data_IF_273025880387
#
_entry.id   IF_273025880387
#
_cell.length_a   1.000
_cell.length_b   1.000
_cell.length_c   1.000
_cell.angle_alpha   90.00
_cell.angle_beta   90.00
_cell.angle_gamma   90.00
#
_symmetry.space_group_name_H-M   'P 1'
#
loop_
_entity.id
_entity.type
_entity.pdbx_description
1 polymer ?
#
# COMPACT_ATOMS: atom_id res chain seq x y z
N UNK A 1 26.54 -19.48 -5.71
CA UNK A 1 26.36 -18.49 -5.71
C UNK A 1 25.11 -17.74 -5.44
N UNK A 2 24.45 -17.28 -4.49
CA UNK A 2 23.20 -17.58 -3.93
C UNK A 2 22.79 -16.25 -4.16
N UNK A 3 21.81 -15.59 -5.54
CA UNK A 3 20.88 -14.09 -5.47
C UNK A 3 19.51 -14.66 -5.24
N UNK A 4 19.33 -13.31 -3.94
CA UNK A 4 18.18 -13.37 -3.59
C UNK A 4 16.96 -12.18 -3.84
N UNK A 5 16.19 -11.96 -4.70
CA UNK A 5 15.15 -11.17 -4.24
C UNK A 5 14.09 -10.55 -3.41
N UNK A 6 13.88 -9.60 -2.88
CA UNK A 6 13.55 -9.25 -1.95
C UNK A 6 12.01 -8.73 -2.52
N UNK A 7 11.16 -8.57 -2.60
CA UNK A 7 9.95 -8.16 -3.77
C UNK A 7 8.70 -7.77 -2.29
N UNK A 8 7.47 -6.43 -2.92
CA UNK A 8 6.79 -5.74 -2.47
C UNK A 8 5.35 -6.97 -2.54
N UNK A 9 5.30 -7.84 -3.12
CA UNK A 9 4.08 -8.62 -3.42
C UNK A 9 4.16 -10.24 -3.58
N UNK A 10 3.49 -10.84 -2.91
CA UNK A 10 3.58 -12.69 -3.25
C UNK A 10 2.93 -12.68 -4.95
N UNK A 11 2.55 -12.29 -5.70
CA UNK A 11 1.99 -12.11 -7.42
C UNK A 11 3.29 -11.65 -7.80
N UNK A 12 4.16 -10.48 -7.30
CA UNK A 12 5.31 -10.59 -8.38
C UNK A 12 6.55 -11.33 -7.80
N UNK A 13 6.52 -11.92 -6.48
CA UNK A 13 7.29 -13.29 -6.31
C UNK A 13 7.45 -14.23 -7.39
N UNK A 14 5.65 -14.77 -6.85
CA UNK A 14 5.63 -15.62 -7.56
C UNK A 14 5.88 -15.96 -9.60
N UNK A 15 5.76 -14.51 -10.08
CA UNK A 15 6.20 -14.18 -11.42
C UNK A 15 7.96 -14.43 -11.50
N UNK A 16 8.53 -13.55 -10.45
CA UNK A 16 9.91 -13.54 -10.88
C UNK A 16 10.83 -14.98 -10.55
N UNK A 17 10.16 -15.91 -9.59
CA UNK A 17 10.32 -17.14 -9.41
C UNK A 17 10.14 -17.97 -10.93
N UNK A 18 8.93 -17.56 -11.35
CA UNK A 18 8.75 -18.16 -12.54
C UNK A 18 9.63 -18.08 -13.58
N UNK A 19 10.00 -16.60 -13.72
CA UNK A 19 11.12 -16.73 -14.73
C UNK A 19 12.25 -16.80 -14.90
N UNK A 20 12.70 -17.45 -13.58
CA UNK A 20 13.93 -17.82 -13.36
C UNK A 20 14.79 -16.90 -12.73
N UNK A 21 14.55 -15.29 -12.53
CA UNK A 21 15.43 -14.55 -12.43
C UNK A 21 16.60 -14.72 -10.70
N UNK A 22 16.24 -15.21 -9.99
CA UNK A 22 16.81 -15.64 -8.79
C UNK A 22 16.59 -17.09 -8.26
N UNK A 23 17.57 -17.44 -7.16
CA UNK A 23 17.95 -18.68 -6.45
C UNK A 23 16.77 -18.56 -5.69
N UNK A 24 16.48 -17.33 -4.88
CA UNK A 24 15.59 -17.18 -3.79
C UNK A 24 14.67 -16.05 -4.10
N UNK A 25 13.25 -15.79 -3.86
CA UNK A 25 12.74 -14.72 -3.92
C UNK A 25 11.52 -14.90 -2.88
N UNK A 26 11.79 -13.81 -1.89
CA UNK A 26 10.82 -13.43 -0.99
C UNK A 26 9.90 -12.26 -1.40
N UNK A 27 8.50 -12.64 -0.67
CA UNK A 27 7.27 -11.73 -0.49
C UNK A 27 7.57 -10.66 0.79
N UNK A 28 7.48 -9.81 1.17
CA UNK A 28 7.58 -9.09 2.55
C UNK A 28 6.02 -9.03 2.84
N UNK A 29 5.16 -8.69 1.90
CA UNK A 29 3.19 -8.28 1.65
C UNK A 29 3.17 -7.24 2.98
N UNK A 30 4.41 -6.46 3.79
CA UNK A 30 3.74 -5.59 4.79
C UNK A 30 2.65 -4.43 3.76
N UNK A 31 1.34 -4.29 4.98
CA UNK A 31 0.60 -3.00 4.31
C UNK A 31 0.46 -1.69 5.02
N UNK A 32 1.66 -1.03 4.77
CA UNK A 32 1.70 0.54 5.35
C UNK A 32 0.90 1.44 5.20
N UNK A 33 -0.22 1.18 3.77
CA UNK A 33 -1.01 2.36 3.33
C UNK A 33 -2.40 2.59 3.90
N UNK A 34 -2.76 1.19 4.97
CA UNK A 34 -3.80 0.88 5.40
C UNK A 34 -3.60 0.55 7.14
N UNK A 35 -4.74 1.30 8.06
CA UNK A 35 -4.76 0.58 9.19
C UNK A 35 -3.12 1.57 10.00
N UNK A 36 -3.66 0.94 11.63
CA UNK A 36 -2.66 1.66 12.11
C UNK A 36 -1.23 1.18 11.78
N UNK A 37 -0.23 2.31 11.84
CA UNK A 37 1.39 1.27 11.68
C UNK A 37 1.88 0.76 12.55
N UNK A 38 2.47 -0.16 12.19
CA UNK A 38 3.68 -1.12 13.41
C UNK A 38 4.10 -0.48 14.16
N UNK A 39 4.27 -0.28 15.67
CA UNK A 39 5.33 0.76 16.31
C UNK A 39 6.74 0.16 16.16
N UNK A 40 7.91 0.76 16.72
CA UNK A 40 9.57 0.87 16.21
C UNK A 40 10.01 -0.38 16.91
N UNK A 41 9.24 -1.20 17.79
CA UNK A 41 9.59 -2.58 18.19
C UNK A 41 8.90 -3.37 17.82
N UNK A 42 7.54 -3.43 17.51
CA UNK A 42 6.65 -4.48 16.53
C UNK A 42 7.38 -5.01 14.74
N UNK A 43 7.88 -3.77 14.10
CA UNK A 43 8.35 -4.05 12.98
C UNK A 43 9.72 -4.43 13.04
N UNK A 44 10.60 -3.83 14.01
CA UNK A 44 12.06 -4.41 14.28
C UNK A 44 11.69 -6.21 14.86
N UNK A 45 10.75 -6.76 15.22
CA UNK A 45 10.51 -7.96 15.74
C UNK A 45 9.60 -8.86 14.47
N UNK A 46 9.44 -8.33 13.50
CA UNK A 46 8.85 -8.94 12.40
C UNK A 46 10.05 -8.68 11.26
N UNK A 47 11.17 -8.11 11.45
CA UNK A 47 12.12 -8.69 10.71
C UNK A 47 13.42 -9.25 11.36
N UNK A 48 13.03 -9.67 12.82
CA UNK A 48 13.81 -10.48 13.94
C UNK A 48 14.03 -11.92 13.59
N UNK A 49 15.12 -12.92 13.86
CA UNK A 49 14.55 -14.43 13.84
C UNK A 49 13.26 -14.32 14.78
N UNK A 50 12.92 -15.79 14.33
CA UNK A 50 11.74 -16.12 14.51
C UNK A 50 11.99 -16.94 15.91
N UNK A 51 11.46 -16.22 16.62
CA UNK A 51 11.34 -16.84 18.70
C UNK A 51 10.63 -17.80 18.92
N UNK A 52 10.37 -18.64 19.37
CA UNK A 52 9.43 -19.87 20.13
C UNK A 52 8.46 -18.88 21.16
N UNK A 53 8.62 -17.64 21.35
CA UNK A 53 7.77 -16.69 21.94
C UNK A 53 7.34 -15.48 20.51
N UNK A 54 7.34 -15.94 19.76
CA UNK A 54 7.07 -14.73 18.58
C UNK A 54 5.47 -14.93 19.05
N UNK A 55 4.71 -13.39 19.13
CA UNK A 55 3.16 -13.66 19.17
C UNK A 55 2.46 -13.43 17.65
N UNK A 56 1.70 -14.75 17.47
CA UNK A 56 1.10 -15.24 16.05
C UNK A 56 0.54 -14.09 15.86
N UNK A 57 -0.46 -12.92 16.68
CA UNK A 57 -0.88 -11.68 16.00
C UNK A 57 0.05 -10.63 15.33
N UNK A 58 1.29 -10.22 15.43
CA UNK A 58 2.27 -9.95 15.03
C UNK A 58 2.98 -10.21 13.62
N UNK A 59 2.64 -9.81 12.28
CA UNK A 59 3.18 -10.07 10.96
C UNK A 59 4.45 -10.49 11.37
N UNK A 60 5.07 -11.69 10.94
CA UNK A 60 6.26 -11.68 10.53
C UNK A 60 7.04 -11.63 8.77
N UNK A 61 7.66 -11.50 8.47
CA UNK A 61 8.48 -11.17 7.36
C UNK A 61 8.36 -12.48 6.10
N UNK A 62 8.31 -13.63 6.88
CA UNK A 62 7.96 -14.86 5.98
C UNK A 62 6.17 -15.61 6.43
N UNK A 63 5.27 -14.66 7.00
CA UNK A 63 4.11 -15.34 7.12
C UNK A 63 3.63 -16.03 5.66
N UNK A 64 3.73 -14.53 4.59
CA UNK A 64 3.46 -15.11 3.19
C UNK A 64 3.73 -15.68 2.17
N UNK A 65 5.40 -15.87 2.49
CA UNK A 65 6.35 -16.13 2.09
C UNK A 65 5.93 -17.70 1.04
N UNK A 66 4.67 -18.78 1.54
CA UNK A 66 4.08 -20.00 1.44
C UNK A 66 5.08 -21.23 1.84
N UNK A 67 4.83 -22.46 1.52
CA UNK A 67 5.29 -23.87 1.18
C UNK A 67 6.47 -23.42 1.07
N UNK A 68 6.90 -22.46 -0.05
CA UNK A 68 8.20 -22.83 -0.52
C UNK A 68 9.33 -22.48 0.12
N UNK A 69 9.37 -21.29 1.31
CA UNK A 69 10.37 -21.09 2.19
C UNK A 69 10.45 -21.90 3.28
N UNK A 70 9.55 -22.86 3.22
CA UNK A 70 9.43 -23.68 4.72
C UNK A 70 10.57 -23.60 5.26
N UNK A 71 11.76 -24.29 4.74
CA UNK A 71 13.08 -24.43 5.28
C UNK A 71 13.33 -23.33 5.61
N UNK A 72 13.73 -22.07 5.29
CA UNK A 72 14.49 -20.57 5.94
C UNK A 72 13.47 -20.02 7.21
N UNK A 73 11.90 -20.77 7.39
CA UNK A 73 10.54 -20.68 8.25
C UNK A 73 10.96 -21.36 9.38
N UNK A 74 11.37 -22.72 9.36
CA UNK A 74 12.12 -23.63 10.31
C UNK A 74 13.59 -23.38 10.79
N UNK A 75 14.59 -22.32 10.13
CA UNK A 75 15.63 -22.32 10.98
C UNK A 75 15.39 -20.89 11.34
N UNK A 76 13.71 -20.21 10.83
CA UNK A 76 13.80 -18.82 11.92
C UNK A 76 15.01 -17.63 11.85
N UNK A 77 15.57 -17.60 11.05
CA UNK A 77 16.62 -16.74 10.58
C UNK A 77 15.51 -15.31 10.26
N UNK A 78 16.67 -14.48 10.68
CA UNK A 78 16.28 -13.10 10.64
C UNK A 78 16.36 -12.18 8.81
N UNK A 79 15.83 -11.65 9.01
CA UNK A 79 15.93 -10.86 7.59
C UNK A 79 17.43 -10.33 7.09
N UNK A 80 17.93 -9.68 8.01
CA UNK A 80 19.51 -9.23 7.95
C UNK A 80 20.27 -10.35 7.77
N UNK A 81 20.32 -11.72 8.74
CA UNK A 81 20.60 -12.56 8.51
C UNK A 81 20.79 -13.73 7.24
N UNK A 82 19.53 -13.60 6.54
CA UNK A 82 19.29 -14.29 5.37
C UNK A 82 19.88 -12.98 4.25
N UNK A 83 20.02 -12.39 4.51
CA UNK A 83 20.19 -11.59 3.51
C UNK A 83 21.78 -11.67 3.59
N UNK A 84 22.57 -11.96 4.66
CA UNK A 84 24.14 -11.59 4.72
C UNK A 84 24.76 -13.28 4.19
N UNK A 85 24.04 -14.03 4.21
CA UNK A 85 24.12 -15.60 4.11
C UNK A 85 23.92 -15.52 2.31
N UNK A 86 23.31 -14.90 1.64
CA UNK A 86 23.35 -14.31 0.15
C UNK A 86 24.53 -13.90 -0.64
N UNK A 87 25.13 -14.15 -1.65
CA UNK A 87 25.92 -13.29 -2.77
C UNK A 87 25.43 -11.41 -2.90
N UNK A 88 24.39 -11.77 -3.35
CA UNK A 88 23.43 -10.68 -4.08
C UNK A 88 22.09 -10.54 -3.39
N UNK A 89 22.15 -9.39 -3.11
CA UNK A 89 20.83 -9.30 -2.46
C UNK A 89 19.84 -7.95 -3.46
N UNK A 90 18.92 -8.15 -3.91
CA UNK A 90 18.49 -6.91 -4.66
C UNK A 90 16.45 -6.86 -4.53
N UNK A 91 16.35 -5.66 -4.65
CA UNK A 91 15.16 -5.08 -4.13
C UNK A 91 14.20 -4.85 -5.32
N UNK A 92 13.53 -5.65 -5.88
CA UNK A 92 12.85 -5.42 -6.84
C UNK A 92 11.03 -4.93 -6.10
N UNK A 93 11.10 -3.69 -6.76
CA UNK A 93 9.83 -2.70 -6.24
C UNK A 93 9.20 -2.38 -7.07
N UNK A 94 7.85 -2.76 -7.02
CA UNK A 94 6.89 -1.93 -7.43
C UNK A 94 6.49 -0.20 -7.47
N UNK A 95 5.76 0.32 -8.62
CA UNK A 95 5.68 1.45 -9.04
C UNK A 95 4.44 1.92 -7.93
N UNK A 96 3.57 1.01 -6.81
CA UNK A 96 2.70 1.24 -6.49
C UNK A 96 2.94 2.09 -4.96
N UNK A 97 2.39 2.83 -4.27
CA UNK A 97 2.33 3.80 -2.91
C UNK A 97 2.92 2.99 -1.93
N UNK A 98 2.20 1.40 -1.53
CA UNK A 98 2.72 0.47 -0.68
C UNK A 98 4.11 -0.01 -1.24
N UNK A 99 4.23 -0.39 -2.09
CA UNK A 99 5.76 -1.15 -2.64
C UNK A 99 6.75 -0.09 -2.44
N UNK A 100 6.75 1.53 -2.84
CA UNK A 100 7.15 2.47 -2.29
C UNK A 100 7.54 2.93 -0.90
N UNK A 101 6.26 2.59 0.22
CA UNK A 101 6.62 2.48 1.31
C UNK A 101 7.34 1.80 1.83
N UNK A 102 7.30 0.52 1.14
CA UNK A 102 7.89 -0.78 1.72
C UNK A 102 9.48 -0.69 1.61
N UNK A 103 9.88 -0.24 -0.09
CA UNK A 103 11.14 0.38 -0.12
C UNK A 103 11.87 1.24 1.26
N UNK A 104 10.79 2.82 1.09
CA UNK A 104 11.39 3.49 1.92
C UNK A 104 12.08 3.02 3.31
N UNK A 105 10.91 2.10 4.10
CA UNK A 105 11.30 1.58 5.38
C UNK A 105 12.14 0.56 5.33
N UNK A 106 12.26 -0.01 4.47
CA UNK A 106 13.57 -1.20 4.21
C UNK A 106 15.14 -0.78 3.95
N UNK A 107 14.98 0.81 3.58
CA UNK A 107 16.20 1.37 3.31
C UNK A 107 16.63 2.13 4.78
N UNK A 108 15.40 2.59 5.54
CA UNK A 108 15.79 2.97 6.36
C UNK A 108 16.12 2.33 8.29
N UNK A 109 15.63 0.74 7.20
CA UNK A 109 16.10 -0.34 8.35
C UNK A 109 17.79 -0.77 7.91
N UNK A 110 17.65 -0.75 6.51
CA UNK A 110 19.37 -1.33 6.40
C UNK A 110 20.51 -0.49 6.36
N UNK A 111 19.97 0.49 6.70
CA UNK A 111 20.59 2.06 7.49
C UNK A 111 21.90 1.39 8.24
N UNK A 112 21.71 1.11 9.53
CA UNK A 112 21.99 0.11 10.18
C UNK A 112 23.13 -0.74 10.19
N UNK A 113 22.89 -1.39 8.62
CA UNK A 113 23.63 -2.24 8.36
C UNK A 113 24.37 -1.99 7.45
N UNK A 114 25.82 -1.51 7.58
CA UNK A 114 26.76 -0.73 6.72
C UNK A 114 27.02 -1.79 5.43
N UNK A 115 27.24 -3.07 6.10
CA UNK A 115 28.16 -4.41 5.44
C UNK A 115 26.54 -4.71 4.52
N UNK A 116 25.52 -5.14 4.54
CA UNK A 116 24.85 -5.11 3.90
C UNK A 116 24.47 -4.26 2.86
N UNK A 117 24.07 -3.02 3.24
CA UNK A 117 23.61 -1.86 2.78
C UNK A 117 24.63 -1.49 1.25
N UNK A 118 26.09 -2.01 1.68
CA UNK A 118 26.83 -1.72 0.19
C UNK A 118 26.73 -2.97 -0.69
N UNK A 119 25.73 -3.83 -0.34
CA UNK A 119 25.82 -5.12 -1.37
C UNK A 119 24.32 -5.15 -2.08
N UNK A 120 23.45 -3.82 -1.34
CA UNK A 120 22.16 -4.06 -1.99
C UNK A 120 22.03 -3.43 -3.18
N UNK A 121 21.40 -4.11 -3.93
CA UNK A 121 21.14 -3.17 -5.82
C UNK A 121 19.36 -3.38 -5.97
N UNK A 122 19.15 -1.82 -6.31
CA UNK A 122 17.56 -1.13 -6.11
C UNK A 122 17.11 -1.57 -7.96
N UNK A 123 16.31 -2.47 -8.20
CA UNK A 123 15.68 -3.02 -9.08
C UNK A 123 14.17 -1.55 -9.07
N UNK A 124 13.83 -0.51 -9.64
CA UNK A 124 12.75 0.12 -9.73
C UNK A 124 11.67 -0.31 -10.82
N UNK A 125 10.71 -0.93 -10.67
CA UNK A 125 10.16 -1.35 -11.57
C UNK A 125 9.19 0.23 -12.23
N UNK A 126 9.05 0.43 -13.39
CA UNK A 126 8.09 0.85 -13.99
C UNK A 126 6.83 0.81 -14.22
N UNK A 127 6.49 -0.59 -14.15
CA UNK A 127 5.30 -1.30 -14.27
C UNK A 127 4.92 -2.08 -12.81
N UNK A 128 3.36 -2.57 -12.75
CA UNK A 128 3.06 -3.84 -12.12
C UNK A 128 4.05 -4.74 -12.31
N UNK A 129 4.88 -5.70 -11.47
CA UNK A 129 5.47 -6.88 -11.46
C UNK A 129 4.57 -8.37 -11.57
N UNK A 130 3.58 -8.25 -10.65
CA UNK A 130 2.66 -9.04 -10.84
C UNK A 130 1.72 -9.18 -11.57
N UNK A 131 0.98 -10.03 -12.01
CA UNK A 131 0.47 -10.31 -13.29
C UNK A 131 0.91 -10.54 -14.47
N UNK A 132 2.63 -10.46 -14.82
CA UNK A 132 3.73 -10.26 -15.98
C UNK A 132 3.50 -12.22 -16.65
N UNK A 133 3.89 -12.48 -17.52
CA UNK A 133 4.35 -13.40 -18.19
C UNK A 133 5.99 -13.83 -17.63
N UNK A 134 6.39 -14.78 -17.71
CA UNK A 134 7.51 -15.15 -17.49
C UNK A 134 8.06 -14.99 -18.73
N UNK A 135 7.93 -14.81 -19.80
CA UNK A 135 8.48 -14.30 -20.79
C UNK A 135 8.76 -12.47 -21.15
N UNK A 136 8.21 -12.12 -20.37
CA UNK A 136 7.82 -10.41 -20.50
C UNK A 136 9.12 -9.98 -19.42
N UNK A 137 8.81 -11.32 -18.34
CA UNK A 137 9.68 -10.98 -17.27
C UNK A 137 11.18 -11.00 -17.27
N UNK A 138 11.47 -12.16 -18.48
CA UNK A 138 12.75 -12.92 -18.36
C UNK A 138 13.70 -11.94 -19.95
N UNK A 139 12.86 -11.37 -20.19
CA UNK A 139 13.39 -10.23 -21.59
C UNK A 139 13.59 -8.74 -20.56
N UNK A 140 12.83 -8.55 -19.28
CA UNK A 140 12.84 -7.00 -18.82
C UNK A 140 14.14 -7.36 -17.85
N UNK A 141 14.77 -5.78 -18.17
CA UNK A 141 16.29 -5.44 -17.83
C UNK A 141 16.56 -4.41 -17.36
N UNK A 142 15.55 -4.06 -16.30
CA UNK A 142 15.18 -3.28 -15.65
C UNK A 142 16.67 -2.35 -14.93
N UNK A 143 17.31 -1.29 -14.99
CA UNK A 143 18.70 -0.75 -14.22
C UNK A 143 18.79 -0.90 -13.05
N UNK A 144 19.69 -1.98 -12.68
CA UNK A 144 20.37 -2.24 -11.53
C UNK A 144 21.47 -0.73 -11.28
N UNK A 145 20.25 -0.45 -9.63
CA UNK A 145 21.10 0.68 -8.95
C UNK A 145 21.38 0.36 -7.97
N UNK A 146 23.08 0.64 -7.04
CA UNK A 146 23.54 0.60 -6.35
C UNK A 146 22.97 1.55 -5.17
N UNK A 147 22.51 1.18 -3.84
CA UNK A 147 22.23 1.78 -3.16
C UNK A 147 23.60 2.50 -2.70
N UNK A 148 23.34 3.95 -2.48
CA UNK A 148 24.43 5.02 -2.00
C UNK A 148 23.68 5.52 -0.55
N UNK A 149 24.64 6.34 0.00
CA UNK A 149 24.21 6.84 1.19
C UNK A 149 22.62 7.94 1.09
N UNK A 150 22.98 8.42 0.06
CA UNK A 150 21.83 9.51 -0.36
C UNK A 150 20.48 8.70 -0.50
N UNK A 151 20.02 7.57 -1.00
CA UNK A 151 19.44 6.44 -1.17
C UNK A 151 18.67 6.15 0.59
N UNK A 152 19.99 5.61 1.02
CA UNK A 152 19.38 5.52 2.87
C UNK A 152 19.12 7.01 3.46
N UNK A 153 19.57 7.79 3.13
CA UNK A 153 18.78 9.61 3.78
C UNK A 153 17.84 9.53 3.78
N UNK A 154 17.60 10.12 1.95
CA UNK A 154 16.10 9.76 1.59
C UNK A 154 15.04 9.21 1.75
N UNK A 155 15.36 8.05 1.65
CA UNK A 155 14.46 6.75 2.68
C UNK A 155 14.42 6.88 3.85
N UNK A 156 14.90 7.12 4.69
CA UNK A 156 15.08 7.39 6.25
C UNK A 156 13.86 8.55 6.76
N UNK A 157 14.77 9.58 6.16
CA UNK A 157 13.68 10.90 6.15
C UNK A 157 12.44 10.55 5.59
N UNK A 158 11.76 9.92 4.59
CA UNK A 158 10.45 9.79 4.54
C UNK A 158 9.73 8.70 4.97
N UNK A 159 10.39 7.77 5.71
CA UNK A 159 9.93 6.92 6.45
C UNK A 159 9.71 7.27 7.84
N UNK A 160 10.33 7.65 8.62
CA UNK A 160 10.25 8.83 9.70
C UNK A 160 9.07 9.97 9.36
N UNK A 161 8.59 10.46 8.26
CA UNK A 161 8.16 11.86 8.08
C UNK A 161 6.54 10.57 8.03
N UNK A 162 6.68 9.64 7.10
CA UNK A 162 4.79 8.87 7.29
C UNK A 162 4.86 8.38 8.42
N UNK A 163 5.50 8.03 9.76
CA UNK A 163 5.42 7.17 11.23
C UNK A 163 4.71 8.68 11.83
N UNK A 164 4.81 10.26 11.33
CA UNK A 164 4.69 10.86 12.75
C UNK A 164 2.96 11.15 12.82
N UNK A 165 2.87 11.93 13.84
CA UNK A 165 1.07 11.67 14.48
C UNK A 165 0.44 12.58 13.38
N UNK A 166 1.06 13.41 12.89
CA UNK A 166 0.69 14.64 11.90
C UNK A 166 1.17 14.42 10.35
N UNK A 167 0.57 14.69 8.96
CA UNK A 167 0.73 14.71 8.04
C UNK A 167 1.87 15.99 7.18
N UNK A 168 2.12 16.45 8.25
CA UNK A 168 2.47 17.97 8.54
C UNK A 168 4.56 17.40 7.68
N UNK A 169 5.16 16.58 8.03
CA UNK A 169 6.45 16.56 8.02
C UNK A 169 6.75 15.79 6.21
N UNK A 170 5.44 14.82 6.29
CA UNK A 170 5.12 13.85 4.68
C UNK A 170 4.91 15.23 3.63
N UNK A 171 4.27 16.11 3.97
CA UNK A 171 4.00 17.54 3.23
C UNK A 171 5.31 18.21 2.97
N UNK A 172 6.10 18.12 3.67
CA UNK A 172 6.93 18.92 3.66
C UNK A 172 8.38 18.12 2.35
N UNK A 173 8.23 16.83 2.46
CA UNK A 173 9.12 15.93 1.51
C UNK A 173 8.64 16.52 0.05
N UNK A 174 7.42 17.43 -0.34
CA UNK A 174 7.12 18.02 -1.61
C UNK A 174 8.23 18.89 -1.61
N UNK A 175 8.32 19.61 -1.02
CA UNK A 175 9.69 20.57 -0.99
C UNK A 175 11.08 20.46 -1.09
N UNK A 176 11.46 18.79 -1.18
CA UNK A 176 13.35 18.03 -0.75
C UNK A 176 13.56 17.65 -2.14
N UNK A 177 14.36 17.29 -2.61
CA UNK A 177 15.08 16.22 -3.54
C UNK A 177 14.96 14.99 -3.33
N UNK A 178 14.31 14.46 -4.31
CA UNK A 178 13.49 12.83 -3.93
C UNK A 178 13.96 12.03 -5.40
N UNK A 179 14.83 12.71 -5.80
CA UNK A 179 15.13 12.37 -7.10
C UNK A 179 16.06 10.80 -7.24
N UNK A 180 16.68 10.51 -5.85
CA UNK A 180 17.29 9.21 -5.65
C UNK A 180 16.40 7.91 -5.91
N UNK A 181 14.81 8.34 -5.39
CA UNK A 181 14.37 7.45 -5.62
C UNK A 181 13.19 7.93 -6.42
N UNK A 182 13.31 7.84 -7.65
CA UNK A 182 12.44 8.62 -8.79
C UNK A 182 11.02 7.93 -8.53
N UNK A 183 10.20 7.31 -8.24
CA UNK A 183 8.88 6.81 -7.86
C UNK A 183 8.26 7.61 -6.69
N UNK A 184 9.34 8.23 -5.54
CA UNK A 184 8.71 8.62 -4.05
C UNK A 184 8.21 9.53 -4.44
N UNK A 185 8.30 10.95 -4.80
CA UNK A 185 7.66 11.92 -5.28
C UNK A 185 6.49 11.75 -5.55
N UNK A 186 5.84 11.37 -6.70
CA UNK A 186 4.61 10.95 -7.37
C UNK A 186 3.85 10.34 -5.91
N UNK A 187 4.46 9.46 -5.23
CA UNK A 187 3.87 8.65 -4.01
C UNK A 187 3.31 9.36 -3.27
N UNK A 188 4.26 10.51 -2.65
CA UNK A 188 3.90 11.91 -1.74
C UNK A 188 2.20 12.46 -1.97
N UNK A 189 2.43 12.77 -3.51
CA UNK A 189 1.74 13.57 -3.68
C UNK A 189 -0.02 12.47 -3.67
N UNK A 190 0.15 11.22 -4.50
CA UNK A 190 -1.19 10.35 -4.09
C UNK A 190 -1.09 9.36 -3.01
N UNK A 191 -0.18 9.77 -1.68
CA UNK A 191 -0.68 9.48 -0.16
C UNK A 191 -1.37 10.65 0.54
N UNK A 192 -0.89 11.80 0.24
CA UNK A 192 -1.71 13.65 0.57
C UNK A 192 -3.17 13.15 -0.16
N UNK A 193 -3.39 12.82 -1.31
CA UNK A 193 -4.61 12.81 -1.94
C UNK A 193 -5.67 12.44 -1.50
N UNK A 194 -4.94 11.17 -0.73
CA UNK A 194 -5.77 10.01 -0.08
C UNK A 194 -6.28 10.50 1.57
N UNK A 195 -5.85 11.70 2.02
CA UNK A 195 -6.34 12.79 3.34
C UNK A 195 -7.43 13.30 2.35
N UNK A 196 -8.79 13.55 3.43
CA UNK A 196 -9.80 13.97 3.59
C UNK A 196 -9.87 15.27 2.90
N UNK A 197 -10.38 15.40 1.76
CA UNK A 197 -10.61 16.53 0.92
C UNK A 197 -11.44 17.71 1.36
N UNK A 198 -10.40 19.42 1.21
CA UNK A 198 -11.27 20.33 1.78
C UNK A 198 -12.76 20.43 2.09
N UNK A 199 -12.84 19.92 0.45
CA UNK A 199 -14.69 20.59 0.38
C UNK A 199 -15.71 19.33 0.35
N UNK A 200 -15.11 17.81 0.58
CA UNK A 200 -15.60 16.57 0.63
C UNK A 200 -15.28 15.58 1.61
N UNK A 201 -14.67 15.94 2.50
CA UNK A 201 -14.45 14.92 3.74
C UNK A 201 -13.83 13.33 3.20
N UNK A 202 -13.84 13.27 2.05
CA UNK A 202 -13.58 12.08 1.36
C UNK A 202 -11.47 11.86 0.52
N UNK A 203 -11.21 11.45 0.73
CA UNK A 203 -10.03 10.65 -0.10
C UNK A 203 -10.34 10.59 -1.43
N UNK A 204 -8.71 10.91 -2.23
CA UNK A 204 -9.34 10.27 -3.56
C UNK A 204 -9.86 9.46 -4.52
N UNK A 205 -9.34 8.33 -3.36
CA UNK A 205 -10.09 6.71 -3.93
C UNK A 205 -11.41 6.70 -3.62
N UNK A 206 -12.25 7.37 -2.64
CA UNK A 206 -13.34 7.48 -2.49
C UNK A 206 -14.23 8.41 -3.45
N UNK A 207 -13.40 9.60 -3.38
CA UNK A 207 -14.02 10.45 -5.02
C UNK A 207 -14.60 10.05 -6.17
N UNK A 208 -13.48 9.41 -6.55
CA UNK A 208 -13.34 8.26 -7.80
C UNK A 208 -14.04 7.16 -7.69
N UNK A 209 -14.77 6.48 -6.54
CA UNK A 209 -15.93 6.06 -6.70
C UNK A 209 -16.89 6.18 -7.26
N UNK A 210 -17.56 7.90 -6.40
CA UNK A 210 -18.59 8.60 -6.47
C UNK A 210 -18.16 8.61 -7.93
N UNK A 211 -17.80 9.39 -8.63
CA UNK A 211 -17.49 9.65 -9.68
C UNK A 211 -17.92 8.71 -11.01
N UNK A 212 -17.09 7.74 -10.88
CA UNK A 212 -17.37 5.96 -11.42
C UNK A 212 -18.98 5.60 -11.37
N UNK A 213 -19.32 5.80 -10.12
CA UNK A 213 -20.91 5.39 -9.76
C UNK A 213 -21.93 6.43 -10.56
N UNK A 214 -21.69 7.65 -10.69
CA UNK A 214 -22.18 8.93 -11.42
C UNK A 214 -22.71 8.39 -12.88
N UNK A 215 -21.31 8.11 -13.70
CA UNK A 215 -21.54 7.69 -14.74
C UNK A 215 -22.20 6.42 -15.17
N UNK A 216 -22.44 5.82 -14.30
CA UNK A 216 -24.15 5.15 -14.26
C UNK A 216 -24.12 3.31 -14.82
N UNK A 217 -24.66 2.97 -14.18
CA UNK A 217 -24.46 1.28 -14.25
C UNK A 217 -23.59 0.26 -13.70
N UNK A 218 -22.66 1.02 -12.49
CA UNK A 218 -21.64 0.55 -11.80
C UNK A 218 -22.11 -0.73 -11.09
N UNK A 219 -21.34 -2.08 -11.29
CA UNK A 219 -21.35 -2.74 -9.87
C UNK A 219 -19.99 -2.33 -9.02
N UNK A 220 -19.99 -3.31 -8.19
CA UNK A 220 -18.69 -3.13 -7.20
C UNK A 220 -17.42 -3.17 -7.76
N UNK A 221 -16.74 -4.22 -8.63
CA UNK A 221 -15.94 -4.73 -8.99
C UNK A 221 -15.57 -3.32 -10.17
N UNK A 222 -16.39 -2.25 -11.06
CA UNK A 222 -16.14 -1.43 -12.20
C UNK A 222 -15.49 -0.40 -11.31
N UNK A 223 -15.83 -0.52 -9.89
CA UNK A 223 -14.99 1.14 -9.31
C UNK A 223 -13.84 0.79 -8.55
N UNK A 224 -12.88 -0.66 -8.60
CA UNK A 224 -12.30 -0.81 -7.68
C UNK A 224 -10.66 -0.34 -9.19
N UNK A 225 -9.85 -0.43 -8.39
CA UNK A 225 -8.46 -0.02 -9.24
C UNK A 225 -8.16 -1.41 -9.96
N UNK A 226 -7.43 -1.21 -11.06
CA UNK A 226 -6.93 -2.70 -11.73
C UNK A 226 -6.61 -2.28 -12.97
N UNK A 227 -5.42 -2.97 -14.07
CA UNK A 227 -4.84 -2.94 -15.49
C UNK A 227 -6.17 -2.88 -15.91
N UNK A 228 -6.46 -2.14 -17.19
CA UNK A 228 -7.31 -1.58 -18.00
C UNK A 228 -9.00 -1.35 -17.19
N UNK A 229 -8.98 -0.90 -16.15
CA UNK A 229 -9.94 -0.69 -15.71
C UNK A 229 -9.89 1.01 -15.62
N UNK A 230 -11.62 1.57 -15.55
CA UNK A 230 -11.79 3.04 -15.60
C UNK A 230 -11.25 3.60 -14.08
N UNK A 231 -11.04 2.80 -13.34
CA UNK A 231 -10.23 3.48 -12.34
C UNK A 231 -8.79 3.23 -11.90
N UNK A 232 -8.29 4.64 -11.90
CA UNK A 232 -6.54 4.38 -11.88
C UNK A 232 -5.72 4.85 -10.57
N UNK A 233 -6.68 4.90 -9.84
CA UNK A 233 -6.22 5.67 -8.46
C UNK A 233 -5.86 3.89 -7.67
N UNK A 234 -4.10 3.83 -7.72
CA UNK A 234 -3.83 2.33 -6.71
C UNK A 234 -3.14 2.74 -5.95
N UNK A 235 -3.69 3.72 -4.94
CA UNK A 235 -3.20 3.79 -3.27
C UNK A 235 -3.23 2.29 -3.00
N UNK A 236 -4.49 2.13 -3.05
CA UNK A 236 -5.21 1.29 -2.38
C UNK A 236 -5.63 0.05 -3.00
N UNK A 237 -5.41 -1.10 -2.72
CA UNK A 237 -5.37 -2.80 -2.99
C UNK A 237 -6.85 -2.90 -2.82
N UNK A 238 -7.19 -4.45 -3.55
CA UNK A 238 -8.71 -5.24 -3.47
C UNK A 238 -9.25 -4.86 -2.19
N UNK A 239 -8.57 -5.11 -1.14
CA UNK A 239 -9.26 -5.33 0.00
C UNK A 239 -9.33 -3.95 0.65
N UNK A 240 -8.73 -2.91 0.60
CA UNK A 240 -9.07 -2.03 1.15
C UNK A 240 -10.21 -1.21 0.63
N UNK A 241 -9.82 -1.17 -0.78
CA UNK A 241 -11.66 -0.67 -1.97
C UNK A 241 -12.40 -0.71 -1.51
N UNK A 242 -12.44 -2.08 -1.57
CA UNK A 242 -13.77 -2.90 -0.59
C UNK A 242 -14.17 -2.38 0.29
N UNK A 243 -13.39 -2.12 1.65
CA UNK A 243 -13.68 -1.40 2.34
C UNK A 243 -14.55 -0.81 2.62
N UNK A 244 -13.44 0.83 1.87
CA UNK A 244 -13.96 1.96 1.49
C UNK A 244 -15.25 1.94 0.85
N UNK A 245 -15.33 0.75 0.03
CA UNK A 245 -16.81 1.08 -1.09
C UNK A 245 -17.95 0.74 0.62
N UNK A 246 -17.39 -0.66 1.23
CA UNK A 246 -18.56 -0.45 2.30
C UNK A 246 -18.31 0.70 3.39
N UNK A 247 -17.30 1.53 3.42
CA UNK A 247 -18.07 2.53 4.75
C UNK A 247 -19.05 4.00 3.55
N UNK A 248 -18.48 4.19 2.03
CA UNK A 248 -19.72 4.76 1.38
C UNK A 248 -20.78 3.91 1.38
N UNK A 249 -21.39 3.00 1.90
CA UNK A 249 -22.64 2.23 1.25
C UNK A 249 -23.47 1.87 2.78
N UNK A 250 -22.79 1.36 3.74
CA UNK A 250 -23.11 1.06 5.29
C UNK A 250 -22.83 1.58 6.30
N UNK A 251 -22.92 3.10 6.13
CA UNK A 251 -22.51 4.42 7.08
C UNK A 251 -24.10 5.17 7.80
N UNK A 252 -23.91 5.57 9.07
CA UNK A 252 -25.52 6.08 9.66
C UNK A 252 -25.94 7.33 8.16
N UNK A 253 -25.42 8.01 7.38
CA UNK A 253 -25.36 8.44 6.15
C UNK A 253 -24.87 8.11 4.75
N UNK A 254 -25.61 7.07 4.07
CA UNK A 254 -24.79 6.85 2.91
C UNK A 254 -24.57 7.26 1.79
N UNK A 255 -23.06 7.70 1.03
CA UNK A 255 -23.09 8.17 -0.17
C UNK A 255 -23.46 7.63 -1.01
N UNK A 256 -23.49 5.81 -1.29
CA UNK A 256 -24.20 4.86 -2.24
C UNK A 256 -25.15 4.09 -1.60
N UNK A 257 -25.46 3.83 -2.57
CA UNK A 257 -26.66 2.20 -2.12
C UNK A 257 -26.89 1.42 -3.51
N UNK A 258 -27.21 0.27 -2.90
CA UNK A 258 -27.36 -0.73 -3.79
C UNK A 258 -26.63 -2.04 -3.71
N UNK A 259 -25.27 -1.51 -2.69
CA UNK A 259 -24.81 -2.53 -2.62
C UNK A 259 -25.29 -3.81 -1.78
N UNK A 260 -25.57 -5.21 -1.98
CA UNK A 260 -26.18 -5.96 -1.91
C UNK A 260 -25.64 -7.20 -1.00
N UNK A 261 -24.51 -7.13 -0.11
CA UNK A 261 -23.86 -7.67 0.72
C UNK A 261 -22.44 -7.20 1.61
N UNK A 262 -22.59 -7.47 2.28
CA UNK A 262 -21.21 -6.76 3.29
C UNK A 262 -20.95 -7.54 4.70
N UNK A 263 -19.50 -7.46 5.39
CA UNK A 263 -18.83 -6.21 4.82
C UNK A 263 -17.78 -6.97 4.06
N UNK A 264 -16.94 -6.16 3.46
CA UNK A 264 -15.57 -6.85 2.25
C UNK A 264 -14.65 -7.68 3.04
N UNK A 265 -15.05 -9.31 3.52
CA UNK A 265 -14.25 -9.58 4.49
C UNK A 265 -14.29 -10.96 3.81
N UNK A 266 -13.10 -11.87 4.07
CA UNK A 266 -12.90 -13.51 4.13
C UNK A 266 -14.02 -14.15 4.13
N UNK A 267 -14.26 -13.64 4.99
CA UNK A 267 -15.97 -14.66 5.39
C UNK A 267 -17.28 -14.51 4.18
N UNK A 268 -17.49 -13.57 3.66
CA UNK A 268 -18.28 -12.74 2.63
C UNK A 268 -17.68 -13.28 0.98
N UNK A 269 -15.90 -13.18 1.05
CA UNK A 269 -15.59 -14.14 -0.13
C UNK A 269 -16.16 -15.96 0.27
N UNK A 270 -15.84 -16.69 0.88
CA UNK A 270 -15.57 -17.84 1.50
C UNK A 270 -17.25 -18.19 0.88
N UNK A 271 -18.31 -17.60 1.20
CA UNK A 271 -19.44 -18.22 0.57
C UNK A 271 -19.81 -17.86 -0.58
N UNK A 272 -19.65 -18.43 -1.68
CA UNK A 272 -19.98 -18.20 -3.06
C UNK A 272 -21.63 -17.41 -2.98
N UNK A 273 -22.52 -17.21 -2.11
CA UNK A 273 -23.94 -17.11 -2.55
C UNK A 273 -23.85 -15.63 -2.15
N UNK A 274 -23.38 -15.38 -1.08
CA UNK A 274 -22.78 -13.40 -0.60
C UNK A 274 -22.24 -13.22 -1.41
N UNK A 275 -20.99 -14.01 -2.13
CA UNK A 275 -19.97 -13.44 -3.24
C UNK A 275 -21.55 -12.95 -4.11
N UNK A 276 -21.75 -13.84 -4.80
CA UNK A 276 -22.31 -13.64 -6.29
C UNK A 276 -23.43 -12.58 -6.23
N UNK A 277 -24.04 -12.45 -4.62
CA UNK A 277 -25.14 -11.45 -4.76
C UNK A 277 -24.39 -9.91 -4.58
N UNK A 278 -23.01 -9.75 -3.98
CA UNK A 278 -21.89 -8.73 -3.87
C UNK A 278 -22.03 -8.34 -5.32
N UNK A 279 -21.32 -9.23 -6.31
CA UNK A 279 -21.27 -8.89 -7.69
C UNK A 279 -22.71 -8.92 -8.14
N UNK A 280 -23.45 -8.93 -8.11
CA UNK A 280 -24.75 -8.77 -8.63
C UNK A 280 -25.36 -7.17 -8.66
N UNK A 281 -24.58 -6.46 -7.09
CA UNK A 281 -25.05 -5.43 -6.87
C UNK A 281 -24.92 -4.03 -7.74
N UNK A 282 -26.07 -3.05 -7.90
CA UNK A 282 -26.30 -2.30 -8.60
C UNK A 282 -25.63 -0.81 -7.93
N UNK A 283 -24.58 -0.17 -8.19
CA UNK A 283 -24.12 0.68 -7.49
C UNK A 283 -25.13 1.95 -7.87
N UNK A 284 -25.47 2.90 -7.01
CA UNK A 284 -26.17 4.23 -7.39
C UNK A 284 -25.77 5.61 -6.30
N UNK A 285 -25.34 6.52 -6.77
CA UNK A 285 -25.61 7.30 -5.77
C UNK A 285 -26.98 8.01 -4.48
N UNK A 286 -26.85 8.24 -3.27
CA UNK A 286 -27.55 9.02 -2.46
C UNK A 286 -27.56 11.04 -2.86
N UNK A 287 -28.44 10.70 -2.92
CA UNK A 287 -28.81 12.63 -2.33
C UNK A 287 -27.38 13.15 -1.78
N UNK A 288 -27.27 12.47 -0.89
CA UNK A 288 -25.68 12.94 -0.04
C UNK A 288 -24.75 12.49 -0.85
N UNK A 289 -24.29 11.48 -1.75
CA UNK A 289 -23.46 11.24 -2.83
C UNK A 289 -23.10 11.94 -3.88
N UNK A 290 -24.42 12.42 -3.83
CA UNK A 290 -24.15 13.38 -5.20
C UNK A 290 -24.14 14.60 -5.06
N UNK A 291 -24.54 15.43 -3.55
CA UNK A 291 -23.72 16.64 -3.48
C UNK A 291 -22.82 16.38 -2.77
N UNK A 292 -21.49 15.60 -2.26
CA UNK A 292 -20.33 15.23 -1.92
C UNK A 292 -19.86 15.58 -3.45
N UNK A 293 -20.24 14.69 -4.57
CA UNK A 293 -19.81 14.64 -5.76
C UNK A 293 -19.79 15.91 -6.58
N UNK A 294 -20.80 16.89 -5.96
CA UNK A 294 -21.10 18.54 -6.50
C UNK A 294 -20.00 19.36 -5.68
N UNK A 295 -19.53 18.87 -4.83
CA UNK A 295 -18.82 19.92 -3.61
C UNK A 295 -19.66 20.49 -2.78
N UNK A 296 -21.21 20.41 -3.03
CA UNK A 296 -21.75 21.16 -1.86
C UNK A 296 -21.86 21.06 -0.46
N UNK A 297 -21.66 19.51 -0.39
CA UNK A 297 -21.48 18.86 0.75
C UNK A 297 -20.36 18.08 1.61
N UNK A 298 -19.91 18.22 2.52
CA UNK A 298 -19.10 16.81 3.29
C UNK A 298 -19.44 15.45 4.16
N UNK A 299 -18.83 14.77 3.83
CA UNK A 299 -19.32 13.45 4.24
C UNK A 299 -18.79 13.32 5.73
N UNK A 300 -17.77 14.07 6.38
CA UNK A 300 -17.14 13.96 8.11
C UNK A 300 -18.60 15.04 8.85
N UNK A 301 -19.82 15.75 8.04
CA UNK A 301 -20.51 16.18 8.78
C UNK A 301 -21.75 15.49 8.77
N UNK A 302 -21.52 14.35 8.10
CA UNK A 302 -22.92 13.74 8.43
C UNK A 302 -22.53 12.32 8.92
N UNK A 303 -21.58 11.33 8.77
CA UNK A 303 -20.29 10.09 9.25
C UNK A 303 -19.50 10.58 10.15
N UNK A 304 -19.33 9.74 11.22
CA UNK A 304 -17.92 9.65 11.89
C UNK A 304 -16.58 9.47 11.10
N UNK A 305 -16.04 10.21 10.97
CA UNK A 305 -14.08 9.79 10.50
C UNK A 305 -13.46 9.07 11.73
N UNK A 306 -13.04 7.63 11.32
CA UNK A 306 -12.45 7.07 11.87
C UNK A 306 -11.25 6.13 11.24
N UNK A 307 -10.22 6.65 11.30
CA UNK A 307 -9.27 5.62 10.26
C UNK A 307 -7.80 6.71 9.94
N UNK A 308 -6.97 5.46 9.46
CA UNK A 308 -4.97 5.96 10.20
C UNK A 308 -5.05 6.41 8.17
N UNK A 309 -4.14 7.50 8.61
CA UNK A 309 -3.30 7.67 7.63
C UNK A 309 -1.77 7.33 7.85
N UNK A 310 -0.83 6.42 7.18
CA UNK A 310 0.35 6.21 8.31
C UNK A 310 0.79 6.22 9.44
N UNK A 311 1.41 6.70 10.21
CA UNK A 311 1.41 7.35 11.80
C UNK A 311 0.12 8.69 12.21
N UNK A 312 -0.36 8.54 11.13
CA UNK A 312 -1.91 10.02 11.82
C UNK A 312 -3.34 9.23 11.62
N UNK A 313 -3.46 9.54 13.28
CA UNK A 313 -4.95 8.34 13.21
C UNK A 313 -6.00 10.00 12.88
N UNK A 314 -7.23 10.03 11.84
CA UNK A 314 -7.71 10.67 11.67
C UNK A 314 -9.15 10.83 12.59
N UNK A 315 -10.21 11.98 13.12
CA UNK A 315 -10.98 11.90 13.55
C UNK A 315 -12.11 13.27 13.25
N UNK A 316 -12.79 12.94 13.40
CA UNK A 316 -13.63 14.56 13.47
C UNK A 316 -12.92 15.77 14.06
N UNK A 317 -12.30 15.39 15.38
CA UNK A 317 -11.55 16.37 16.20
C UNK A 317 -10.20 16.50 15.71
N UNK A 318 -9.82 15.68 14.58
CA UNK A 318 -8.55 15.77 14.31
C UNK A 318 -8.63 15.53 12.66
N UNK A 319 -9.38 16.29 11.97
CA UNK A 319 -9.20 16.19 10.55
C UNK A 319 -8.32 17.11 9.92
N UNK A 320 -7.09 16.32 9.47
CA UNK A 320 -5.87 17.16 8.77
C UNK A 320 -6.67 16.36 6.99
N UNK A 321 -6.67 18.33 6.46
CA UNK A 321 -7.63 17.80 5.09
C UNK A 321 -6.24 17.98 3.70
N UNK A 322 -7.00 17.50 2.54
CA UNK A 322 -5.61 18.01 1.49
C UNK A 322 -6.65 19.09 0.87
N UNK A 323 -6.08 19.95 0.15
CA UNK A 323 -6.43 20.94 -1.07
C UNK A 323 -6.24 20.50 -2.42
N UNK A 324 -5.92 19.94 -3.09
CA UNK A 324 -5.58 19.17 -4.46
C UNK A 324 -5.46 20.71 -5.66
N UNK A 325 -5.89 21.76 -5.14
CA UNK A 325 -6.22 22.78 -6.18
C UNK A 325 -5.02 23.76 -5.75
N UNK A 326 -4.86 23.90 -4.56
CA UNK A 326 -3.39 24.84 -4.40
C UNK A 326 -2.48 23.85 -3.93
N UNK A 327 -2.36 22.40 -3.46
CA UNK A 327 -1.61 21.74 -3.38
C UNK A 327 -1.70 21.96 -1.91
N UNK A 328 -2.48 22.55 -0.67
CA UNK A 328 -2.18 22.48 0.34
C UNK A 328 -2.44 21.98 1.33
N UNK A 329 -1.80 21.58 2.63
CA UNK A 329 -2.07 20.48 3.89
C UNK A 329 -2.85 21.81 4.94
N UNK A 330 -3.97 21.82 5.09
CA UNK A 330 -5.10 22.09 6.00
C UNK A 330 -4.58 20.91 7.63
N UNK A 331 -5.23 22.50 8.32
CA UNK A 331 -5.19 21.79 9.86
C UNK A 331 -6.37 21.86 9.98
N UNK A 332 -6.66 20.74 11.08
CA UNK A 332 -8.18 20.38 11.55
C UNK A 332 -8.64 21.80 12.65
#
# INVERSE_FOLDING_TARGET
MTRLILTTDSSGAGCLQQAGIADLVIPLDFRFVWGPLPSPSDLATSLSPRSAEHDPALPHWLDNSGRRHEEIRRKGVGLIELCEQCETVELWIDPLPNAQLMLVQLLDHFRSHGKLASKLMLFQANIVIGGKTSETLSEWRPPAIKILNDHLEAASLAWQAFRQPTPQQWFKLLGNDLSVLPQLRQRVLELLEELPGQATGLGATEMRMLELIAAGKAGPFDVFPGHRKSNKLRVFGYWEVGALLDGLAHCPAPAVSGLNEGPFSDEMHQDPKRLDRYKRSKLKLTALGEAILARTEDFSRHNPVHRWWGGTELTNDRLWRWDPASRALIAP
#
